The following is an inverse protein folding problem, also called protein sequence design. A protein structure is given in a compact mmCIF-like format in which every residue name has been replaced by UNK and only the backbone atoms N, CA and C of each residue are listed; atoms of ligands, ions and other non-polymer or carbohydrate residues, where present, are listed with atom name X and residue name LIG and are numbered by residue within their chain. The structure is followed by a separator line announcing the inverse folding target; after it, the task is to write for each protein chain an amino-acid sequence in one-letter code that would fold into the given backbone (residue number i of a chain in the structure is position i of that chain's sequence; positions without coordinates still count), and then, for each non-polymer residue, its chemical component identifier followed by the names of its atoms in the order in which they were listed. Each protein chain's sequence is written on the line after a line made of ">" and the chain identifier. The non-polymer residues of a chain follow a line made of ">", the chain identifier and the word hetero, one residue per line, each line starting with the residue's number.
data_IF_098730244974
#
_entry.id   IF_098730244974
#
_cell.length_a   1.000
_cell.length_b   1.000
_cell.length_c   1.000
_cell.angle_alpha   90.00
_cell.angle_beta   90.00
_cell.angle_gamma   90.00
#
_symmetry.space_group_name_H-M   'P 1'
#
loop_
_entity.id
_entity.type
_entity.pdbx_description
1 polymer ?
#
# COMPACT_ATOMS: atom_id res chain seq x y z
N UNK A 1 -21.36 -8.88 -10.68
CA UNK A 1 -21.78 -7.60 -11.89
C UNK A 1 -20.70 -7.00 -12.09
N UNK A 2 -20.17 -6.44 -12.92
CA UNK A 2 -18.91 -5.50 -12.45
C UNK A 2 -20.21 -3.73 -12.81
N UNK A 3 -19.39 -3.45 -11.72
CA UNK A 3 -20.25 -1.47 -12.00
C UNK A 3 -20.20 -0.93 -13.07
N UNK A 4 -21.15 -0.03 -13.75
CA UNK A 4 -21.39 0.67 -14.69
C UNK A 4 -20.57 1.84 -14.24
N UNK A 5 -20.32 2.45 -15.51
CA UNK A 5 -19.34 3.61 -15.69
C UNK A 5 -20.38 4.54 -14.63
N UNK A 6 -21.52 4.67 -15.10
CA UNK A 6 -22.78 5.88 -13.98
C UNK A 6 -22.56 5.39 -12.82
N UNK A 7 -22.79 4.28 -12.15
CA UNK A 7 -22.74 3.71 -10.92
C UNK A 7 -21.60 4.38 -10.36
N UNK A 8 -20.59 4.17 -10.93
CA UNK A 8 -18.95 4.30 -10.30
C UNK A 8 -19.09 5.89 -10.01
N UNK A 9 -19.59 6.80 -11.46
CA UNK A 9 -19.63 8.65 -10.94
C UNK A 9 -20.71 8.55 -9.95
N UNK A 10 -21.51 7.82 -10.06
CA UNK A 10 -22.21 8.62 -9.07
C UNK A 10 -22.02 8.25 -7.31
N UNK A 11 -21.37 6.92 -7.14
CA UNK A 11 -20.72 6.89 -5.99
C UNK A 11 -19.99 7.83 -5.68
N UNK A 12 -18.98 8.38 -6.83
CA UNK A 12 -17.61 8.89 -6.45
C UNK A 12 -18.37 11.00 -5.89
N UNK A 13 -19.43 10.66 -6.19
CA UNK A 13 -20.55 12.10 -5.88
C UNK A 13 -20.99 12.04 -5.00
N UNK A 14 -21.21 10.62 -4.58
CA UNK A 14 -22.11 10.68 -3.03
C UNK A 14 -20.78 10.42 -1.93
N UNK A 15 -19.43 10.15 -2.12
CA UNK A 15 -18.39 10.16 -1.58
C UNK A 15 -17.62 11.63 -1.27
N UNK A 16 -17.83 12.15 -2.22
CA UNK A 16 -17.33 13.79 -2.66
C UNK A 16 -18.63 14.30 -1.65
N UNK A 17 -19.40 14.45 -1.61
CA UNK A 17 -20.75 15.45 -1.12
C UNK A 17 -20.16 14.89 0.34
N UNK A 18 -19.81 13.27 0.91
CA UNK A 18 -19.64 13.08 2.70
C UNK A 18 -18.72 13.75 2.93
N UNK A 19 -17.42 14.00 2.09
CA UNK A 19 -16.29 14.46 2.70
C UNK A 19 -16.33 16.27 2.55
N UNK A 20 -17.18 16.67 1.97
CA UNK A 20 -17.15 18.24 1.96
C UNK A 20 -18.36 19.11 2.80
N UNK A 21 -19.08 17.96 2.83
CA UNK A 21 -19.82 18.42 3.99
C UNK A 21 -19.81 17.72 5.64
N UNK A 22 -18.79 16.96 5.84
CA UNK A 22 -18.46 16.70 6.72
C UNK A 22 -17.82 17.50 7.85
N UNK A 23 -18.94 18.41 8.64
CA UNK A 23 -18.15 18.70 9.62
C UNK A 23 -17.51 18.00 11.38
N UNK A 24 -16.35 17.60 11.58
CA UNK A 24 -15.93 16.98 12.42
C UNK A 24 -16.63 17.13 14.14
N UNK A 25 -16.87 16.61 15.02
CA UNK A 25 -17.20 16.55 16.07
C UNK A 25 -15.86 16.63 16.86
N UNK A 26 -15.72 16.94 18.22
CA UNK A 26 -14.96 16.61 18.70
C UNK A 26 -14.23 15.52 19.06
N UNK A 27 -15.13 14.47 19.12
CA UNK A 27 -15.21 12.71 19.39
C UNK A 27 -14.42 12.17 18.30
N UNK A 28 -14.27 13.01 16.62
CA UNK A 28 -13.74 12.46 15.57
C UNK A 28 -12.26 12.58 15.54
N UNK A 29 -11.81 13.55 16.16
CA UNK A 29 -9.89 13.94 15.99
C UNK A 29 -9.00 13.13 16.65
N UNK A 30 -9.34 12.33 17.78
CA UNK A 30 -8.80 11.27 18.63
C UNK A 30 -9.52 9.95 18.53
N UNK A 31 -10.63 9.86 17.71
CA UNK A 31 -11.06 8.39 18.01
C UNK A 31 -10.55 7.00 17.45
N UNK A 32 -10.12 6.33 18.27
CA UNK A 32 -9.25 5.20 17.89
C UNK A 32 -9.89 4.92 16.40
N UNK A 33 -9.30 4.45 15.93
CA UNK A 33 -9.44 3.82 14.31
C UNK A 33 -10.34 2.43 14.97
N UNK A 34 -11.40 2.10 14.06
CA UNK A 34 -12.63 0.81 14.17
C UNK A 34 -11.39 -0.32 13.64
N UNK A 35 -11.35 -1.31 14.31
CA UNK A 35 -10.81 -2.26 14.39
C UNK A 35 -10.19 -3.01 13.32
N UNK A 36 -11.46 -2.91 12.16
CA UNK A 36 -11.06 -3.08 10.55
C UNK A 36 -10.08 -1.82 10.05
N UNK A 37 -10.98 -1.31 10.17
CA UNK A 37 -9.55 0.25 9.55
C UNK A 37 -8.10 0.31 9.97
N UNK A 38 -7.97 -0.15 10.90
CA UNK A 38 -6.61 -0.54 11.37
C UNK A 38 -6.12 -1.09 10.72
N UNK A 39 -6.61 -2.69 10.74
CA UNK A 39 -6.28 -3.52 9.83
C UNK A 39 -5.69 -3.07 8.20
N UNK A 40 -6.88 -2.36 7.67
CA UNK A 40 -7.16 -1.75 6.31
C UNK A 40 -5.87 -0.92 6.12
N UNK A 41 -5.60 -0.07 7.57
CA UNK A 41 -4.17 1.02 7.19
C UNK A 41 -3.19 0.42 6.85
N UNK A 42 -3.33 -0.90 8.60
CA UNK A 42 -1.25 -1.24 8.47
C UNK A 42 -1.26 -2.29 6.93
N UNK A 43 -2.19 -3.05 6.26
CA UNK A 43 -2.41 -3.62 4.97
C UNK A 43 -1.72 -2.60 4.15
N UNK A 44 -2.54 -1.54 4.06
CA UNK A 44 -1.75 -0.27 3.24
C UNK A 44 -0.54 -0.01 3.17
N UNK A 45 -0.44 0.48 4.52
CA UNK A 45 1.24 0.52 5.33
C UNK A 45 2.51 -0.65 4.49
N UNK A 46 1.82 -1.72 4.51
CA UNK A 46 2.73 -2.76 4.43
C UNK A 46 2.72 -2.87 2.85
N UNK A 47 1.82 -2.53 2.00
CA UNK A 47 1.46 -2.83 0.21
C UNK A 47 2.32 -1.31 0.09
N UNK A 48 2.37 -0.31 0.42
CA UNK A 48 3.36 0.74 0.26
C UNK A 48 4.80 0.44 0.62
N UNK A 49 5.38 -0.27 1.62
CA UNK A 49 6.85 -0.50 1.84
C UNK A 49 7.22 -1.66 0.98
N UNK A 50 6.31 -2.61 0.42
CA UNK A 50 6.53 -3.66 -0.23
C UNK A 50 6.84 -2.95 -1.60
N UNK A 51 6.27 -2.01 -1.97
CA UNK A 51 6.58 -1.06 -3.58
C UNK A 51 7.72 -0.67 -3.02
N UNK A 52 8.14 0.10 -2.11
CA UNK A 52 9.01 1.00 -2.05
C UNK A 52 10.88 -0.49 -2.17
N UNK A 53 10.21 -1.12 -1.64
CA UNK A 53 11.41 -2.59 -1.60
C UNK A 53 11.54 -2.80 -2.51
N UNK A 54 10.95 -3.17 -3.52
CA UNK A 54 11.20 -3.96 -4.94
C UNK A 54 11.63 -2.68 -5.73
N UNK A 55 11.62 -1.23 -5.71
CA UNK A 55 12.26 -0.10 -5.97
C UNK A 55 13.70 -0.43 -5.86
N UNK A 56 13.40 0.13 -4.86
CA UNK A 56 15.18 -0.25 -4.05
C UNK A 56 15.87 -1.41 -4.70
N UNK A 57 15.00 -2.91 -4.23
CA UNK A 57 15.69 -3.91 -5.22
C UNK A 57 16.18 -3.57 -6.86
N UNK A 58 15.32 -3.39 -7.68
CA UNK A 58 14.91 -2.60 -8.82
C UNK A 58 16.61 -2.16 -9.14
N UNK A 59 16.68 -1.33 -8.28
CA UNK A 59 17.67 -0.19 -8.48
C UNK A 59 19.16 -0.13 -8.08
N UNK A 60 18.84 -1.39 -7.04
CA UNK A 60 20.49 -1.72 -6.52
C UNK A 60 20.80 -3.14 -7.46
N UNK A 61 19.82 -3.68 -8.50
CA UNK A 61 20.33 -4.78 -9.49
C UNK A 61 20.53 -4.19 -10.99
N UNK A 62 20.25 -2.98 -10.79
CA UNK A 62 20.82 -1.78 -11.91
C UNK A 62 22.10 -1.50 -12.04
N UNK A 63 22.60 -1.05 -10.67
CA UNK A 63 24.29 -1.28 -9.92
C UNK A 63 24.83 -2.32 -9.94
N UNK A 64 24.47 -3.48 -10.28
CA UNK A 64 25.02 -5.06 -10.22
C UNK A 64 25.33 -5.35 -9.26
N UNK A 65 24.46 -5.39 -8.09
CA UNK A 65 24.61 -5.40 -6.87
C UNK A 65 23.96 -7.30 -6.41
N UNK A 66 24.77 -8.06 -6.18
CA UNK A 66 24.28 -9.75 -6.34
C UNK A 66 23.29 -10.03 -5.79
N UNK A 67 22.38 -10.98 -6.21
CA UNK A 67 21.70 -11.58 -5.46
C UNK A 67 21.19 -11.72 -4.24
N UNK A 68 22.50 -12.77 -3.68
CA UNK A 68 22.80 -12.50 -2.57
C UNK A 68 23.36 -11.66 -1.07
N UNK A 69 24.06 -10.31 -2.06
CA UNK A 69 24.17 -9.31 -0.83
C UNK A 69 22.91 -8.72 -0.70
N UNK A 70 21.87 -8.91 -1.73
CA UNK A 70 20.40 -8.58 -1.49
C UNK A 70 19.78 -9.32 -0.35
N UNK A 71 19.48 -10.48 -0.81
CA UNK A 71 19.46 -11.46 0.46
C UNK A 71 20.17 -10.69 2.31
N UNK A 72 21.11 -10.93 1.88
CA UNK A 72 21.93 -10.75 3.09
C UNK A 72 20.95 -8.94 3.75
N UNK A 73 21.05 -8.65 2.89
CA UNK A 73 20.63 -7.00 3.67
C UNK A 73 18.90 -6.71 4.12
N UNK A 74 18.43 -7.63 3.61
CA UNK A 74 16.81 -7.90 4.27
C UNK A 74 16.75 -9.02 4.99
N UNK A 75 17.61 -9.57 5.43
CA UNK A 75 17.94 -11.14 6.39
C UNK A 75 17.32 -12.15 5.58
N UNK A 76 16.82 -12.81 4.25
CA UNK A 76 16.61 -13.68 3.74
C UNK A 76 17.89 -14.44 2.48
N UNK A 77 17.82 -15.16 2.17
CA UNK A 77 18.43 -15.81 1.17
C UNK A 77 18.55 -15.20 -0.51
N UNK A 78 19.44 -14.98 -1.17
CA UNK A 78 19.11 -14.33 -2.34
C UNK A 78 18.18 -14.79 -3.56
N UNK A 79 18.37 -15.96 -3.41
CA UNK A 79 17.05 -16.81 -4.45
C UNK A 79 15.73 -16.68 -4.04
N UNK A 80 15.56 -16.60 -2.43
CA UNK A 80 14.58 -15.52 -2.43
C UNK A 80 14.15 -14.63 -3.06
N UNK A 81 15.06 -13.88 -2.92
CA UNK A 81 15.03 -12.20 -3.28
C UNK A 81 14.41 -11.93 -4.46
N UNK A 82 15.30 -13.07 -5.74
CA UNK A 82 15.67 -13.66 -6.90
C UNK A 82 14.06 -14.02 -7.48
N UNK A 83 13.65 -14.99 -6.82
CA UNK A 83 12.40 -15.85 -7.17
C UNK A 83 11.21 -14.56 -6.72
N UNK A 84 11.10 -13.55 -5.88
CA UNK A 84 10.18 -12.34 -5.67
C UNK A 84 10.27 -11.53 -6.51
N UNK A 85 11.48 -10.47 -6.85
CA UNK A 85 11.56 -9.63 -7.01
C UNK A 85 12.27 -9.81 -8.61
N UNK A 86 12.72 -10.95 -9.19
CA UNK A 86 13.67 -10.91 -10.72
C UNK A 86 12.71 -10.41 -12.18
N UNK A 87 11.19 -9.49 -11.86
CA UNK A 87 10.67 -9.31 -12.61
C UNK A 87 11.03 -8.47 -13.64
#
# INVERSE_FOLDING_TARGET
>A
MRRSLSDLIAQADELAERFENYEPADGDFNAPLSPIMAVKLAQFRRSQAEKELAEAIRTARSANVSWRELGEAIGTSGEAVRQRYAE
#
